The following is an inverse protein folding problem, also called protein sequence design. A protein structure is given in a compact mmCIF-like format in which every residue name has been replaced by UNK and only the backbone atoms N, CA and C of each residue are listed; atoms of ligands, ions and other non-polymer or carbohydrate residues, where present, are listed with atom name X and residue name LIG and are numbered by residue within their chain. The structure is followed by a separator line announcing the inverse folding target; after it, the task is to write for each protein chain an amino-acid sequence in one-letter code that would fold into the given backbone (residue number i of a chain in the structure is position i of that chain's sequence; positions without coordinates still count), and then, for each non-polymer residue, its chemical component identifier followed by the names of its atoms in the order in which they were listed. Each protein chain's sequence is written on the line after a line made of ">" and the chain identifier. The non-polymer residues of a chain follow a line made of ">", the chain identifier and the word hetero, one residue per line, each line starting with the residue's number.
data_IF_268378296476
#
_entry.id   IF_268378296476
#
_cell.length_a   1.000
_cell.length_b   1.000
_cell.length_c   1.000
_cell.angle_alpha   90.00
_cell.angle_beta   90.00
_cell.angle_gamma   90.00
#
_symmetry.space_group_name_H-M   'P 1'
#
loop_
_entity.id
_entity.type
_entity.pdbx_description
1 polymer ?
#
# COMPACT_ATOMS: atom_id res chain seq x y z
N UNK A 1 -2.79 15.70 22.48
CA UNK A 1 -2.62 16.96 20.78
C UNK A 1 -2.29 16.08 20.15
N UNK A 2 -2.83 15.78 18.95
CA UNK A 2 -2.18 15.08 17.51
C UNK A 2 -1.38 16.02 16.61
N UNK A 3 -0.37 15.94 16.66
CA UNK A 3 0.82 17.06 15.97
C UNK A 3 0.09 17.02 14.16
N UNK A 4 0.14 15.36 14.15
CA UNK A 4 -0.08 15.08 12.89
C UNK A 4 -1.49 15.64 12.33
N UNK A 5 -2.30 15.49 12.65
CA UNK A 5 -3.80 16.03 12.48
C UNK A 5 -3.80 17.48 12.25
N UNK A 6 -3.50 18.27 12.96
CA UNK A 6 -3.16 19.73 12.77
C UNK A 6 -2.52 20.34 11.50
N UNK A 7 -1.74 19.43 10.82
CA UNK A 7 -0.71 19.71 10.01
C UNK A 7 -1.77 19.81 8.60
N UNK A 8 -1.70 20.74 7.89
CA UNK A 8 -2.55 20.95 6.26
C UNK A 8 -2.15 20.31 5.59
N UNK A 9 -2.96 20.01 4.65
CA UNK A 9 -2.41 18.90 3.15
C UNK A 9 -2.43 19.77 1.99
N UNK A 10 -1.51 19.95 1.33
CA UNK A 10 -1.40 20.91 0.50
C UNK A 10 -2.11 20.44 -0.40
N UNK A 11 -3.33 20.90 -1.52
CA UNK A 11 -3.61 20.39 -2.62
C UNK A 11 -3.01 20.94 -3.45
N UNK A 12 -2.07 19.82 -4.91
CA UNK A 12 -1.31 19.94 -5.76
C UNK A 12 -2.00 20.68 -7.02
N UNK A 13 -1.23 21.04 -7.86
CA UNK A 13 -2.04 21.50 -9.03
C UNK A 13 -2.92 20.32 -9.73
N UNK A 14 -4.16 20.05 -10.48
CA UNK A 14 -4.61 19.57 -11.40
C UNK A 14 -5.80 18.28 -10.55
N UNK A 15 -5.39 18.61 -9.07
CA UNK A 15 -6.36 17.77 -8.22
C UNK A 15 -7.35 18.47 -7.58
N UNK A 16 -8.73 18.14 -7.75
CA UNK A 16 -10.02 18.68 -7.53
C UNK A 16 -10.49 17.55 -6.32
N UNK A 17 -10.93 18.53 -5.20
CA UNK A 17 -11.11 18.07 -4.48
C UNK A 17 -12.70 18.11 -3.60
N UNK A 18 -13.42 17.33 -3.49
CA UNK A 18 -15.28 17.13 -3.02
C UNK A 18 -15.56 16.40 -1.64
N UNK A 19 -16.23 17.75 -0.80
CA UNK A 19 -16.01 17.11 0.30
C UNK A 19 -17.88 17.00 0.70
N UNK A 20 -18.25 15.36 0.63
CA UNK A 20 -19.95 15.17 0.36
C UNK A 20 -19.94 14.35 1.67
N UNK A 21 -20.34 15.25 2.82
CA UNK A 21 -20.75 14.63 4.20
C UNK A 21 -19.68 13.81 5.16
N UNK A 22 -19.44 12.88 5.20
CA UNK A 22 -17.78 11.90 5.67
C UNK A 22 -17.35 10.85 4.28
N UNK A 23 -17.27 11.62 3.26
CA UNK A 23 -16.35 10.85 2.55
C UNK A 23 -15.65 12.36 2.11
N UNK A 24 -14.89 12.71 1.54
CA UNK A 24 -13.85 12.75 0.51
C UNK A 24 -13.37 12.02 -0.68
N UNK A 25 -13.95 13.22 -1.99
CA UNK A 25 -13.62 12.53 -3.24
C UNK A 25 -12.64 13.41 -3.78
N UNK A 26 -11.48 12.85 -4.09
CA UNK A 26 -10.40 13.37 -4.46
C UNK A 26 -10.21 12.74 -6.17
N UNK A 27 -10.00 14.04 -7.06
CA UNK A 27 -9.30 13.50 -8.50
C UNK A 27 -8.52 14.31 -8.85
N UNK A 28 -7.44 13.20 -9.49
CA UNK A 28 -6.61 14.05 -10.09
C UNK A 28 -5.73 13.47 -11.48
N UNK A 29 -4.73 13.47 -11.69
CA UNK A 29 -4.17 12.83 -13.05
C UNK A 29 -4.35 11.71 -13.20
N UNK A 30 -4.28 10.63 -12.36
CA UNK A 30 -3.86 9.01 -12.13
C UNK A 30 -5.54 8.67 -12.11
N UNK A 31 -6.89 9.55 -11.28
CA UNK A 31 -7.83 8.75 -11.52
C UNK A 31 -8.78 9.42 -10.19
N UNK A 32 -9.31 8.81 -10.07
CA UNK A 32 -10.40 9.39 -8.65
C UNK A 32 -10.41 8.24 -7.28
N UNK A 33 -10.36 8.92 -5.96
CA UNK A 33 -10.51 7.97 -5.31
C UNK A 33 -11.55 8.62 -3.97
N UNK A 34 -12.29 7.88 -3.58
CA UNK A 34 -13.51 8.01 -2.37
C UNK A 34 -12.48 7.26 -1.03
N UNK A 35 -12.54 8.96 0.04
CA UNK A 35 -12.15 8.10 0.89
C UNK A 35 -13.05 8.42 2.54
N UNK A 36 -13.10 7.40 2.84
CA UNK A 36 -14.22 7.61 4.18
C UNK A 36 -14.06 8.36 5.49
N UNK A 37 -14.04 9.54 5.90
CA UNK A 37 -13.79 9.85 7.18
C UNK A 37 -14.11 9.04 8.42
N UNK A 38 -13.50 8.75 9.19
CA UNK A 38 -13.67 8.52 10.59
C UNK A 38 -15.02 9.27 11.58
N UNK A 39 -15.80 8.64 12.06
CA UNK A 39 -16.86 9.39 12.88
C UNK A 39 -16.21 10.52 13.71
N UNK A 40 -16.95 11.89 13.83
CA UNK A 40 -16.98 13.29 14.49
C UNK A 40 -15.65 13.91 14.00
N UNK A 41 -14.97 13.75 12.76
CA UNK A 41 -13.92 14.35 11.95
C UNK A 41 -14.51 15.35 10.57
N UNK A 42 -14.62 16.13 10.88
CA UNK A 42 -14.62 17.23 9.38
C UNK A 42 -13.47 17.49 8.91
N UNK A 43 -13.85 17.74 7.53
CA UNK A 43 -12.43 18.35 6.99
C UNK A 43 -12.99 19.58 6.27
N UNK A 44 -12.48 20.56 6.17
CA UNK A 44 -12.47 21.74 5.36
C UNK A 44 -11.58 22.22 4.03
N UNK A 45 -11.72 22.75 3.15
CA UNK A 45 -11.14 23.29 2.54
C UNK A 45 -10.41 24.89 2.83
N UNK A 46 -9.27 25.12 3.34
CA UNK A 46 -9.22 26.80 3.46
C UNK A 46 -7.92 27.28 2.72
N UNK A 47 -7.40 28.48 2.10
CA UNK A 47 -6.38 28.54 1.43
C UNK A 47 -5.60 27.86 0.41
N UNK A 48 -6.41 26.55 0.00
CA UNK A 48 -5.79 25.91 -1.02
C UNK A 48 -5.46 24.67 -0.43
N UNK A 49 -6.05 24.58 1.12
CA UNK A 49 -5.36 23.47 1.58
C UNK A 49 -6.21 22.41 2.44
N UNK A 50 -6.06 20.97 2.70
CA UNK A 50 -7.80 20.38 3.28
C UNK A 50 -6.78 20.19 5.09
N UNK A 51 -8.16 20.83 5.63
CA UNK A 51 -7.61 21.13 7.28
C UNK A 51 -8.78 20.10 7.85
N UNK A 52 -8.13 18.84 8.63
CA UNK A 52 -9.38 18.39 9.13
C UNK A 52 -9.54 18.78 10.69
N UNK A 53 -10.78 18.33 11.03
CA UNK A 53 -11.61 19.08 12.22
C UNK A 53 -11.68 18.49 13.23
N UNK A 54 -11.60 18.06 14.21
CA UNK A 54 -12.11 17.44 15.77
C UNK A 54 -12.99 18.33 16.16
N UNK A 55 -14.21 17.71 17.01
CA UNK A 55 -15.26 17.98 18.09
C UNK A 55 -14.59 17.76 19.31
N UNK A 56 -13.91 17.07 19.93
CA UNK A 56 -13.56 16.92 20.94
C UNK A 56 -11.90 16.06 21.11
N UNK A 57 -11.47 16.28 22.25
CA UNK A 57 -10.00 15.93 22.24
C UNK A 57 -9.83 14.37 22.41
N UNK A 58 -11.24 13.74 22.55
CA UNK A 58 -11.18 12.62 22.90
C UNK A 58 -10.77 11.53 21.02
N UNK A 59 -11.12 12.61 20.39
CA UNK A 59 -11.10 12.24 18.95
C UNK A 59 -9.70 12.33 18.46
N UNK A 60 -8.69 12.52 18.86
CA UNK A 60 -7.33 13.21 18.70
C UNK A 60 -6.91 12.04 17.85
N UNK A 61 -6.67 10.57 18.21
CA UNK A 61 -6.43 9.29 17.03
C UNK A 61 -7.05 9.39 15.67
N UNK A 62 -8.38 9.73 15.73
CA UNK A 62 -9.17 9.91 14.59
C UNK A 62 -8.75 11.02 13.59
N UNK A 63 -8.61 11.71 14.59
CA UNK A 63 -8.08 13.11 13.85
C UNK A 63 -7.18 13.12 12.94
N UNK A 64 -6.05 12.48 13.50
CA UNK A 64 -4.60 12.34 13.08
C UNK A 64 -4.85 10.90 11.76
N UNK A 65 -5.85 9.91 12.35
CA UNK A 65 -5.84 8.65 10.85
C UNK A 65 -6.65 9.85 9.57
N UNK A 66 -8.29 10.31 10.33
CA UNK A 66 -8.49 11.08 9.13
C UNK A 66 -7.43 11.80 7.80
N UNK A 67 -6.95 13.15 8.82
CA UNK A 67 -5.45 13.56 8.17
C UNK A 67 -4.66 12.48 7.13
N UNK A 68 -4.36 11.59 7.63
CA UNK A 68 -3.15 10.66 6.83
C UNK A 68 -3.89 10.03 5.62
N UNK A 69 -4.82 9.79 5.83
CA UNK A 69 -5.70 8.84 4.73
C UNK A 69 -6.58 9.74 3.54
N UNK A 70 -6.70 10.83 4.15
CA UNK A 70 -6.69 12.40 2.83
C UNK A 70 -5.47 12.30 2.36
N UNK A 71 -4.61 12.58 2.91
CA UNK A 71 -2.79 12.75 2.61
C UNK A 71 -3.08 11.74 1.47
N UNK A 72 -3.09 10.07 2.06
CA UNK A 72 -2.76 9.28 0.92
C UNK A 72 -3.76 9.35 -0.09
N UNK A 73 -4.76 9.56 -0.39
CA UNK A 73 -5.42 9.96 -1.70
C UNK A 73 -5.02 10.89 -2.23
N UNK A 74 -4.29 12.29 -1.50
CA UNK A 74 -4.26 12.99 -2.55
C UNK A 74 -2.53 13.24 -3.37
N UNK A 75 -1.72 11.75 -2.43
CA UNK A 75 -0.76 11.82 -2.99
C UNK A 75 -0.88 10.31 -3.75
N UNK A 76 -1.74 9.57 -3.80
CA UNK A 76 -1.95 8.37 -4.67
C UNK A 76 -2.38 8.77 -6.12
N UNK A 77 -3.81 10.06 -5.88
CA UNK A 77 -4.03 10.52 -7.32
C UNK A 77 -2.80 11.45 -8.60
N UNK A 78 -2.26 11.96 -7.46
CA UNK A 78 -1.15 12.52 -8.22
C UNK A 78 0.15 11.67 -8.46
N UNK A 79 0.58 10.92 -7.37
CA UNK A 79 2.02 10.06 -7.71
C UNK A 79 1.62 8.68 -8.23
N UNK A 80 0.84 8.58 -7.74
CA UNK A 80 0.36 6.92 -6.68
C UNK A 80 0.99 6.30 -6.02
N UNK A 81 1.36 4.94 -5.85
CA UNK A 81 1.63 4.21 -4.77
C UNK A 81 1.91 2.77 -5.40
N UNK A 82 3.53 3.01 -4.96
CA UNK A 82 3.85 1.71 -5.80
C UNK A 82 4.89 0.97 -4.32
N UNK A 83 4.80 -0.90 -4.69
CA UNK A 83 5.31 -1.53 -3.47
C UNK A 83 6.23 -2.58 -4.19
N UNK A 84 7.16 -2.64 -4.10
CA UNK A 84 7.99 -3.41 -4.84
C UNK A 84 8.51 -4.69 -3.57
N UNK A 85 8.15 -6.41 -4.12
CA UNK A 85 8.37 -7.53 -3.70
C UNK A 85 9.82 -8.18 -4.32
N UNK A 86 10.51 -8.65 -3.52
CA UNK A 86 11.48 -9.99 -4.13
C UNK A 86 11.51 -11.16 -3.73
N UNK A 87 11.42 -11.74 -4.72
CA UNK A 87 11.30 -13.84 -4.74
C UNK A 87 12.78 -14.57 -4.73
N UNK A 88 13.05 -14.60 -3.48
CA UNK A 88 14.16 -15.45 -3.32
C UNK A 88 14.46 -16.80 -2.78
N UNK A 89 14.36 -17.78 -3.67
CA UNK A 89 14.88 -19.30 -4.04
C UNK A 89 15.59 -19.74 -5.13
N UNK A 90 15.76 -20.87 -4.76
CA UNK A 90 16.11 -21.79 -6.02
C UNK A 90 15.37 -22.05 -6.67
N UNK A 91 14.91 -21.63 -7.91
CA UNK A 91 13.49 -22.15 -9.07
C UNK A 91 12.66 -21.33 -8.84
N UNK A 92 12.74 -20.61 -7.74
CA UNK A 92 11.49 -19.43 -7.27
C UNK A 92 10.96 -17.86 -8.12
N UNK A 93 9.93 -17.95 -8.79
CA UNK A 93 9.72 -17.14 -10.11
C UNK A 93 8.34 -16.73 -9.60
N UNK A 94 8.01 -15.34 -10.55
CA UNK A 94 6.60 -14.91 -10.54
C UNK A 94 6.59 -14.70 -12.29
N UNK A 95 5.43 -14.83 -12.93
CA UNK A 95 5.12 -14.33 -14.27
C UNK A 95 4.03 -13.82 -14.32
N UNK A 96 3.42 -12.88 -15.01
CA UNK A 96 2.44 -12.20 -15.93
C UNK A 96 1.43 -13.29 -16.46
N UNK A 97 0.04 -13.54 -15.90
CA UNK A 97 -0.50 -14.43 -16.82
C UNK A 97 -1.33 -13.07 -17.41
N UNK A 98 -1.93 -12.80 -18.78
CA UNK A 98 -2.09 -11.66 -19.09
C UNK A 98 -2.26 -10.31 -18.16
N UNK A 99 -3.45 -9.54 -18.39
CA UNK A 99 -3.14 -8.04 -17.27
C UNK A 99 -3.70 -8.01 -15.85
N UNK A 100 -3.80 -9.19 -15.65
CA UNK A 100 -4.63 -9.22 -14.04
C UNK A 100 -4.40 -10.63 -13.25
N UNK A 101 -3.45 -11.04 -13.82
CA UNK A 101 -3.12 -12.43 -12.97
C UNK A 101 -1.74 -12.40 -13.00
N UNK A 102 -0.93 -12.73 -11.53
CA UNK A 102 0.09 -12.92 -11.15
C UNK A 102 0.30 -14.55 -11.07
N UNK A 103 0.79 -15.46 -11.41
CA UNK A 103 0.96 -16.91 -11.32
C UNK A 103 3.03 -16.74 -10.43
N UNK A 104 2.33 -17.37 -9.41
CA UNK A 104 3.58 -18.10 -8.48
C UNK A 104 3.97 -19.20 -8.49
N UNK A 105 5.72 -19.68 -8.93
CA UNK A 105 6.25 -20.74 -8.45
C UNK A 105 7.17 -20.84 -7.47
N UNK A 106 6.55 -20.84 -6.62
CA UNK A 106 7.01 -21.36 -4.96
C UNK A 106 7.58 -22.32 -4.35
N UNK A 107 7.65 -23.55 -4.82
CA UNK A 107 8.46 -24.92 -4.94
C UNK A 107 6.66 -25.57 -3.91
N UNK A 108 5.70 -25.23 -4.27
CA UNK A 108 4.57 -25.73 -4.51
C UNK A 108 4.74 -27.00 -4.95
N UNK A 109 3.62 -28.38 -5.16
CA UNK A 109 3.25 -28.99 -6.45
C UNK A 109 2.72 -28.10 -7.55
N UNK A 110 2.34 -27.21 -7.23
CA UNK A 110 1.16 -26.38 -8.54
C UNK A 110 1.81 -25.06 -7.76
N UNK A 111 1.46 -24.13 -9.41
CA UNK A 111 1.68 -23.03 -9.34
C UNK A 111 0.37 -21.86 -8.67
N UNK A 112 0.51 -20.94 -7.93
CA UNK A 112 -0.10 -20.31 -7.27
C UNK A 112 -0.72 -19.02 -7.98
N UNK A 113 -1.99 -19.20 -8.99
CA UNK A 113 -2.84 -17.83 -9.37
C UNK A 113 -3.02 -16.76 -8.25
N UNK A 114 -2.77 -15.45 -8.86
CA UNK A 114 -2.78 -14.46 -7.70
C UNK A 114 -4.28 -13.05 -8.79
N UNK A 115 -5.05 -13.28 -8.98
CA UNK A 115 -5.74 -12.47 -9.45
C UNK A 115 -6.14 -10.82 -8.90
N UNK A 116 -5.50 -9.87 -9.29
CA UNK A 116 -5.60 -8.39 -9.51
C UNK A 116 -6.60 -8.07 -8.99
N UNK A 117 -6.91 -7.23 -8.34
CA UNK A 117 -7.99 -6.35 -7.96
C UNK A 117 -7.77 -5.35 -8.92
N UNK A 118 -9.28 -4.71 -9.04
CA UNK A 118 -9.34 -3.53 -10.34
C UNK A 118 -8.41 -2.52 -9.36
N UNK A 119 -7.66 -1.66 -9.78
CA UNK A 119 -7.14 -0.12 -9.79
C UNK A 119 -5.91 -0.76 -9.36
N UNK A 120 -5.02 -1.76 -9.47
CA UNK A 120 -3.83 -2.35 -8.69
C UNK A 120 -3.05 -2.95 -10.20
N UNK A 121 -1.88 -2.56 -10.44
CA UNK A 121 -0.83 -3.50 -11.49
C UNK A 121 0.12 -3.40 -11.28
N UNK A 122 0.73 -4.57 -11.34
CA UNK A 122 1.98 -5.73 -11.46
C UNK A 122 2.57 -5.41 -12.74
N UNK A 123 3.77 -5.54 -12.07
CA UNK A 123 5.06 -5.63 -13.21
C UNK A 123 5.97 -6.27 -12.74
N UNK A 124 6.55 -7.64 -13.39
CA UNK A 124 7.35 -8.40 -13.17
C UNK A 124 8.83 -7.87 -13.72
N UNK A 125 10.44 -8.10 -13.09
CA UNK A 125 11.22 -8.11 -13.76
C UNK A 125 11.22 -9.40 -14.81
N UNK A 126 11.91 -9.00 -15.82
CA UNK A 126 12.38 -10.32 -16.67
C UNK A 126 13.04 -11.55 -16.35
N UNK A 127 14.18 -10.84 -14.94
CA UNK A 127 14.38 -12.25 -14.22
C UNK A 127 13.61 -12.71 -13.31
N UNK A 128 11.92 -12.39 -13.26
CA UNK A 128 10.88 -12.81 -12.37
C UNK A 128 11.14 -13.09 -10.97
N UNK A 129 12.22 -12.01 -10.72
CA UNK A 129 12.57 -12.30 -9.35
C UNK A 129 12.26 -10.86 -8.12
N UNK A 130 11.19 -10.27 -9.28
CA UNK A 130 10.93 -8.83 -8.52
C UNK A 130 9.72 -8.55 -9.36
N UNK A 131 8.77 -8.55 -8.51
CA UNK A 131 7.41 -7.87 -8.74
C UNK A 131 7.23 -6.19 -8.17
N UNK A 132 6.91 -5.33 -9.28
CA UNK A 132 6.44 -3.74 -8.29
C UNK A 132 4.90 -3.54 -8.43
N UNK A 133 4.23 -3.48 -7.47
CA UNK A 133 2.90 -3.02 -7.61
C UNK A 133 2.55 -2.04 -6.99
N UNK A 134 1.87 -1.75 -8.40
CA UNK A 134 1.36 0.33 -8.64
C UNK A 134 -0.25 0.11 -8.40
N UNK A 135 -0.61 1.60 -7.82
CA UNK A 135 -2.16 1.78 -7.82
C UNK A 135 -2.09 3.26 -7.13
N UNK A 136 -3.50 3.97 -7.48
CA UNK A 136 -3.55 5.14 -6.77
C UNK A 136 -3.61 4.78 -5.30
N UNK A 137 -4.30 3.54 -4.97
CA UNK A 137 -4.77 3.53 -3.37
C UNK A 137 -3.91 3.01 -2.62
N UNK A 138 -3.16 3.52 -1.58
CA UNK A 138 -2.24 2.93 -0.96
C UNK A 138 -3.02 1.63 0.13
N UNK A 139 -3.76 1.72 0.06
CA UNK A 139 -4.39 0.64 1.52
C UNK A 139 -4.44 -0.67 0.37
N UNK A 140 -5.22 -0.59 -0.63
CA UNK A 140 -5.47 -1.55 -1.77
C UNK A 140 -4.21 -2.19 -2.33
N UNK A 141 -2.93 -1.32 -2.62
CA UNK A 141 -1.67 -1.84 -2.87
C UNK A 141 -0.80 -2.74 -1.64
N UNK A 142 -1.04 -2.11 -0.90
CA UNK A 142 -0.35 -2.89 0.56
C UNK A 142 -1.22 -3.57 1.00
N UNK A 143 -2.32 -3.78 0.96
CA UNK A 143 -3.14 -5.31 0.95
C UNK A 143 -2.52 -6.14 0.05
N UNK A 144 -2.63 -6.23 -1.00
CA UNK A 144 -2.19 -7.05 -2.38
C UNK A 144 -0.78 -7.15 -1.99
N UNK A 145 0.05 -6.79 -1.37
CA UNK A 145 1.57 -6.42 -1.13
C UNK A 145 2.03 -7.55 0.11
N UNK A 146 0.58 -7.42 0.73
CA UNK A 146 0.92 -8.43 2.20
C UNK A 146 0.17 -9.64 1.94
N UNK A 147 -0.80 -10.28 1.17
CA UNK A 147 -1.01 -11.33 0.27
C UNK A 147 -0.24 -11.89 -0.42
N UNK A 148 0.62 -11.50 -1.31
CA UNK A 148 1.03 -11.66 -1.98
C UNK A 148 2.76 -12.38 -1.37
N UNK A 149 2.87 -11.83 -0.54
CA UNK A 149 4.15 -12.22 0.73
C UNK A 149 4.16 -13.38 1.51
N UNK A 150 2.10 -13.09 1.71
CA UNK A 150 1.89 -14.22 2.94
C UNK A 150 1.55 -15.56 2.56
N UNK A 151 1.70 -15.99 0.95
CA UNK A 151 1.76 -17.00 -0.22
C UNK A 151 2.86 -18.21 0.60
N UNK A 152 3.98 -17.37 0.69
CA UNK A 152 5.28 -17.81 0.90
C UNK A 152 6.02 -17.15 1.59
N UNK A 153 6.08 -16.67 3.01
CA UNK A 153 6.83 -15.32 3.91
C UNK A 153 8.28 -16.43 3.67
N UNK A 154 9.12 -15.20 4.53
CA UNK A 154 10.75 -15.27 4.03
C UNK A 154 11.06 -16.09 5.62
N UNK A 155 11.96 -17.26 5.00
CA UNK A 155 11.80 -18.57 5.96
C UNK A 155 13.20 -18.04 6.89
N UNK A 156 13.18 -17.69 8.42
CA UNK A 156 14.02 -17.41 9.09
C UNK A 156 16.06 -17.70 8.89
N UNK A 157 15.92 -18.85 8.13
CA UNK A 157 17.33 -19.61 8.15
C UNK A 157 17.74 -19.31 7.32
N UNK A 158 17.62 -19.36 5.61
CA UNK A 158 17.71 -19.23 4.34
C UNK A 158 17.51 -17.84 3.74
N UNK A 159 16.06 -17.31 4.51
CA UNK A 159 15.49 -16.24 4.21
C UNK A 159 14.79 -16.39 2.80
N UNK A 160 14.67 -17.57 2.33
CA UNK A 160 13.70 -17.64 1.39
C UNK A 160 12.09 -17.29 1.58
N UNK A 161 11.32 -17.50 0.24
CA UNK A 161 10.34 -17.23 0.10
C UNK A 161 10.36 -15.24 -0.41
N UNK A 162 8.95 -14.74 -0.34
CA UNK A 162 8.42 -13.72 -0.48
C UNK A 162 8.80 -12.40 0.13
N UNK A 163 9.24 -11.30 -0.23
CA UNK A 163 9.50 -10.69 1.02
C UNK A 163 9.55 -8.84 0.09
N UNK A 164 8.78 -7.81 1.23
CA UNK A 164 9.39 -6.58 0.52
C UNK A 164 10.71 -6.55 0.62
N UNK A 165 10.76 -5.70 -0.69
CA UNK A 165 11.94 -5.00 -1.27
C UNK A 165 12.81 -4.10 -0.02
N UNK A 166 14.02 -4.63 0.53
CA UNK A 166 14.97 -4.05 1.71
C UNK A 166 14.38 -4.22 2.92
N UNK A 167 13.46 -5.17 2.93
CA UNK A 167 13.05 -6.24 4.19
C UNK A 167 13.98 -6.46 5.14
N UNK A 168 14.41 -6.29 5.99
CA UNK A 168 15.54 -6.25 7.28
C UNK A 168 14.67 -7.89 7.77
N UNK A 169 15.20 -8.98 7.78
CA UNK A 169 14.60 -10.32 8.09
C UNK A 169 15.74 -10.56 9.25
N UNK A 170 15.14 -10.73 10.69
CA UNK A 170 15.94 -11.37 11.76
C UNK A 170 16.20 -13.28 11.14
N UNK A 171 17.76 -13.09 10.88
CA UNK A 171 18.14 -14.32 10.45
C UNK A 171 18.55 -15.57 12.03
N UNK A 172 18.13 -16.39 11.78
CA UNK A 172 17.92 -17.76 13.23
C UNK A 172 19.48 -18.29 12.57
N UNK A 173 20.14 -19.05 13.68
CA UNK A 173 21.65 -19.71 13.64
C UNK A 173 20.72 -21.04 13.43
N UNK A 174 21.55 -21.62 12.38
CA UNK A 174 21.00 -23.40 12.22
C UNK A 174 21.89 -24.33 13.38
N UNK A 175 21.65 -24.91 13.49
CA UNK A 175 21.98 -26.41 14.40
C UNK A 175 23.79 -26.07 14.92
N UNK A 176 24.38 -26.24 13.25
CA UNK A 176 25.67 -26.45 13.13
C UNK A 176 26.70 -24.79 13.75
N UNK A 177 25.72 -24.21 14.44
CA UNK A 177 26.39 -22.45 14.71
C UNK A 177 26.28 -22.45 16.14
N UNK A 178 25.55 -23.20 16.57
CA UNK A 178 25.25 -22.83 18.14
C UNK A 178 26.59 -24.07 19.18
N UNK A 179 27.41 -23.44 18.67
CA UNK A 179 28.96 -23.93 19.75
C UNK A 179 29.04 -22.63 20.82
#
# INVERSE_FOLDING_TARGET
>A
MSRIGKKPIPIPKGVTVKIEGNTVLVQGPKGKLDTALPTGIKVEQKDGNIVAIRENDSQAALHGLARALVNNAVEGVTKGWTRDLEIVGIGYRAEMKGKGVVVFSLGYSHPIEYPLPTGVEAAVDPKQTKISLTGIDRQQVGQVAAEMRSLRPPDPYKNKGVRYAGERLKKKVGKTGAK
#
